data_IF_666232877871
#
_entry.id   IF_666232877871
#
_cell.length_a   1.000
_cell.length_b   1.000
_cell.length_c   1.000
_cell.angle_alpha   90.00
_cell.angle_beta   90.00
_cell.angle_gamma   90.00
#
_symmetry.space_group_name_H-M   'P 1'
#
loop_
_entity.id
_entity.type
_entity.pdbx_description
1 polymer ?
#
# COMPACT_ATOMS: atom_id res chain seq x y z
N UNK A 1 11.76 -17.38 15.03
CA UNK A 1 10.53 -16.61 15.16
C UNK A 1 10.68 -15.19 14.46
N UNK A 2 9.76 -14.75 13.59
CA UNK A 2 9.71 -14.27 12.85
C UNK A 2 8.89 -12.74 12.98
N UNK A 3 9.25 -11.53 13.45
CA UNK A 3 8.59 -11.37 14.35
C UNK A 3 7.63 -10.06 13.04
N UNK A 4 6.58 -9.85 12.78
CA UNK A 4 5.63 -9.23 11.91
C UNK A 4 5.73 -7.89 12.70
N UNK A 5 6.48 -6.69 12.17
CA UNK A 5 6.82 -5.25 12.02
C UNK A 5 5.33 -4.95 11.39
N UNK A 6 4.56 -4.29 12.44
CA UNK A 6 3.29 -3.48 11.48
C UNK A 6 3.59 -1.91 10.56
N UNK A 7 3.05 -1.51 10.10
CA UNK A 7 2.72 -0.18 9.28
C UNK A 7 2.98 0.81 10.46
N UNK A 8 2.32 0.95 11.53
CA UNK A 8 2.47 1.94 12.40
C UNK A 8 3.97 1.82 12.95
N UNK A 9 4.79 0.93 13.33
CA UNK A 9 6.49 0.99 13.68
C UNK A 9 6.76 1.87 12.58
N UNK A 10 6.60 1.44 11.33
CA UNK A 10 7.15 2.00 10.13
C UNK A 10 7.11 3.24 9.40
N UNK A 11 6.25 3.93 9.84
CA UNK A 11 5.55 5.35 8.91
C UNK A 11 6.90 6.46 8.53
N UNK A 12 7.95 6.25 9.24
CA UNK A 12 9.26 7.11 8.77
C UNK A 12 9.62 6.49 7.64
N UNK A 13 9.29 5.35 7.01
CA UNK A 13 9.75 5.60 5.67
C UNK A 13 8.40 5.59 4.27
N UNK A 14 7.87 6.10 4.96
CA UNK A 14 7.05 6.71 4.10
C UNK A 14 7.10 7.94 3.36
N UNK A 15 7.40 8.31 2.04
CA UNK A 15 7.68 9.69 1.58
C UNK A 15 6.39 10.65 2.48
N UNK A 16 7.03 11.63 2.96
CA UNK A 16 6.68 12.85 3.39
C UNK A 16 6.09 14.08 2.41
N UNK A 17 5.26 14.85 2.56
CA UNK A 17 5.46 15.88 1.16
C UNK A 17 4.70 15.73 0.30
N UNK A 18 4.17 14.69 -0.16
CA UNK A 18 3.73 13.60 -1.26
C UNK A 18 2.99 12.56 -0.67
N UNK A 19 1.33 12.57 -1.46
CA UNK A 19 0.64 11.70 -1.97
C UNK A 19 1.08 10.06 -2.39
N UNK A 20 0.43 9.68 -0.84
CA UNK A 20 1.14 7.89 -0.95
C UNK A 20 -0.41 7.08 -1.30
N UNK A 21 0.20 6.38 -2.14
CA UNK A 21 -0.98 5.05 -2.66
C UNK A 21 -1.12 4.10 -2.47
N UNK A 22 -1.81 3.32 -1.32
CA UNK A 22 -1.45 1.92 -0.71
C UNK A 22 -2.77 1.27 -1.26
N UNK A 23 -2.26 -0.16 -1.61
CA UNK A 23 -2.97 -0.86 -2.30
C UNK A 23 -2.55 -2.42 -2.11
N UNK A 24 -3.42 -3.20 -1.91
CA UNK A 24 -3.48 -4.91 -1.60
C UNK A 24 -4.30 -5.31 -2.34
N UNK A 25 -4.65 -6.94 -1.89
CA UNK A 25 -5.59 -7.56 -3.02
C UNK A 25 -6.98 -7.23 -3.27
N UNK A 26 -7.72 -6.94 -2.13
CA UNK A 26 -9.05 -6.56 -2.30
C UNK A 26 -9.60 -5.06 -1.74
N UNK A 27 -8.64 -4.61 -0.98
CA UNK A 27 -8.95 -3.30 -0.41
C UNK A 27 -8.95 -3.01 0.91
N UNK A 28 -8.92 -3.48 1.68
CA UNK A 28 -9.15 -3.99 3.38
C UNK A 28 -8.00 -3.53 3.46
N UNK A 29 -7.29 -4.30 3.71
CA UNK A 29 -5.72 -3.91 4.76
C UNK A 29 -4.89 -2.60 4.39
N UNK A 30 -5.14 -2.75 2.99
CA UNK A 30 -4.63 -1.08 3.14
C UNK A 30 -5.73 0.09 3.07
N UNK A 31 -6.69 0.16 3.78
CA UNK A 31 -7.49 0.81 4.49
C UNK A 31 -6.81 0.71 5.64
N UNK A 32 -7.03 -0.15 6.36
CA UNK A 32 -6.26 0.14 7.78
C UNK A 32 -4.84 0.78 7.69
N UNK A 33 -3.69 0.15 6.70
CA UNK A 33 -2.94 0.84 6.58
C UNK A 33 -2.84 2.64 6.46
N UNK A 34 -3.45 2.88 5.39
CA UNK A 34 -3.39 4.54 4.95
C UNK A 34 -4.35 5.29 6.67
N UNK A 35 -5.11 4.44 7.14
CA UNK A 35 -5.40 5.09 8.39
C UNK A 35 -4.18 5.36 9.88
N UNK A 36 -3.61 4.69 9.45
CA UNK A 36 -2.47 4.52 10.31
C UNK A 36 -1.21 5.66 9.94
N UNK A 37 -1.57 5.76 8.60
CA UNK A 37 -0.09 6.52 7.62
C UNK A 37 -0.85 7.94 8.20
N UNK A 38 -1.85 8.34 8.04
CA UNK A 38 -2.94 9.44 7.37
C UNK A 38 -2.92 9.59 9.58
N UNK A 39 -3.12 8.53 10.38
CA UNK A 39 -2.86 9.06 12.00
C UNK A 39 -1.15 9.54 12.81
N UNK A 40 -0.39 9.45 11.51
CA UNK A 40 0.74 10.01 11.40
C UNK A 40 1.42 11.29 10.77
N UNK A 41 0.00 11.88 10.21
CA UNK A 41 0.49 13.12 9.51
C UNK A 41 0.70 13.04 8.00
N UNK A 42 1.00 11.37 7.02
CA UNK A 42 1.04 11.54 6.15
C UNK A 42 -0.40 11.34 5.25
N UNK A 43 0.12 11.91 3.91
CA UNK A 43 -1.16 12.28 2.78
C UNK A 43 -0.87 10.59 2.21
N UNK A 44 -1.86 9.48 3.44
CA UNK A 44 -1.79 8.16 2.31
C UNK A 44 -2.81 7.74 2.53
N UNK A 45 -3.47 7.45 0.67
CA UNK A 45 -4.83 6.71 0.06
C UNK A 45 -5.10 5.38 0.25
N UNK A 46 -5.74 4.74 0.16
CA UNK A 46 -6.67 3.39 -0.03
C UNK A 46 -7.00 3.50 -1.53
N UNK A 47 -6.27 2.42 -2.36
CA UNK A 47 -7.11 2.18 -3.74
C UNK A 47 -8.13 1.18 -3.07
N UNK A 48 -9.45 1.77 -3.98
CA UNK A 48 -10.38 1.34 -4.33
C UNK A 48 -10.38 0.10 -4.75
N UNK A 49 -10.76 -1.12 -4.02
CA UNK A 49 -11.47 -2.57 -4.95
C UNK A 49 -9.80 -3.50 -4.80
N UNK A 50 -8.58 -2.52 -4.89
CA UNK A 50 -7.30 -3.10 -4.27
C UNK A 50 -6.79 -3.42 -5.78
N UNK A 51 -5.82 -4.56 -6.01
CA UNK A 51 -5.03 -5.10 -7.29
C UNK A 51 -6.29 -5.38 -7.76
N UNK A 52 -7.44 -6.31 -7.44
CA UNK A 52 -8.33 -7.00 -7.84
C UNK A 52 -8.89 -6.22 -8.92
N UNK A 53 -9.50 -5.03 -8.55
CA UNK A 53 -10.29 -3.88 -9.68
C UNK A 53 -9.56 -3.44 -10.45
N UNK A 54 -8.25 -3.33 -10.21
CA UNK A 54 -6.85 -3.11 -11.10
C UNK A 54 -6.54 -4.07 -12.64
N UNK A 55 -7.02 -5.34 -12.42
CA UNK A 55 -6.60 -6.12 -12.92
C UNK A 55 -7.83 -6.19 -14.56
N UNK A 56 -8.56 -6.43 -13.97
CA UNK A 56 -10.25 -6.12 -14.91
C UNK A 56 -10.00 -5.11 -16.10
N UNK A 57 -9.18 -3.97 -15.25
CA UNK A 57 -9.04 -2.32 -16.38
C UNK A 57 -8.27 -2.34 -17.65
N UNK A 58 -7.54 -3.36 -17.55
CA UNK A 58 -6.58 -4.02 -18.76
C UNK A 58 -5.60 -3.55 -18.16
N UNK A 59 -4.76 -2.52 -17.06
CA UNK A 59 -3.87 -2.16 -16.79
C UNK A 59 -2.56 -3.34 -16.63
N UNK A 60 -1.24 -2.48 -16.93
CA UNK A 60 -0.53 -3.76 -16.92
C UNK A 60 0.01 -3.96 -15.11
N UNK A 61 0.08 -5.17 -14.91
CA UNK A 61 0.66 -5.93 -13.89
C UNK A 61 2.00 -7.04 -13.60
N UNK A 62 2.89 -6.52 -13.08
CA UNK A 62 3.62 -7.34 -13.10
C UNK A 62 3.58 -8.51 -12.00
N UNK A 63 3.99 -9.44 -12.22
CA UNK A 63 4.35 -10.82 -11.16
C UNK A 63 5.69 -11.15 -11.33
N UNK A 64 5.97 -11.61 -10.04
CA UNK A 64 7.38 -11.83 -9.20
C UNK A 64 7.61 -11.85 -7.93
N UNK A 65 8.62 -12.61 -7.66
CA UNK A 65 9.48 -12.57 -6.19
C UNK A 65 9.55 -11.29 -5.61
N UNK A 66 10.06 -10.28 -6.72
CA UNK A 66 10.77 -8.73 -6.39
C UNK A 66 10.18 -8.31 -7.65
N UNK A 67 9.56 -7.05 -7.12
CA UNK A 67 8.36 -5.64 -8.20
C UNK A 67 9.62 -4.78 -8.62
N UNK A 68 11.37 -4.93 -8.56
CA UNK A 68 11.56 -4.10 -9.41
C UNK A 68 12.69 -5.22 -9.95
N UNK A 69 12.44 -6.13 -11.06
CA UNK A 69 12.92 -6.79 -12.58
C UNK A 69 12.96 -5.46 -13.49
N UNK A 70 13.53 -4.25 -13.78
CA UNK A 70 13.77 -3.22 -14.10
C UNK A 70 15.31 -2.45 -13.78
#
# INVERSE_FOLDING_TARGET
MVQEVGVPERTREVRRGERSYVVCASGNRSRRAASWLAAAGLDAWSVAGGTGARVPAGRPVVHGPHGNAA
#
